data_IF_316642986133
#
_entry.id   IF_316642986133
#
_cell.length_a   1.000
_cell.length_b   1.000
_cell.length_c   1.000
_cell.angle_alpha   90.00
_cell.angle_beta   90.00
_cell.angle_gamma   90.00
#
_symmetry.space_group_name_H-M   'P 1'
#
loop_
_entity.id
_entity.type
_entity.pdbx_description
1 polymer ?
#
# COMPACT_ATOMS: atom_id res chain seq x y z
N UNK A 1 115.66 -16.66 13.68
CA UNK A 1 115.02 -17.30 14.65
C UNK A 1 113.13 -16.57 14.62
N UNK A 2 112.62 -17.62 14.16
CA UNK A 2 110.85 -17.19 14.21
C UNK A 2 110.25 -16.16 13.14
N UNK A 3 109.22 -16.02 12.78
CA UNK A 3 107.80 -16.84 12.63
C UNK A 3 107.15 -16.44 11.38
N UNK A 4 106.56 -17.01 10.63
CA UNK A 4 105.00 -17.93 10.22
C UNK A 4 104.04 -16.80 9.76
N UNK A 5 103.13 -17.32 8.91
CA UNK A 5 101.98 -17.18 8.00
C UNK A 5 100.73 -15.76 8.94
N UNK A 6 100.43 -15.12 8.55
CA UNK A 6 98.63 -15.93 7.88
C UNK A 6 97.69 -14.72 7.01
N UNK A 7 97.04 -14.99 6.28
CA UNK A 7 96.21 -14.42 5.60
C UNK A 7 94.83 -13.88 6.15
N UNK A 8 94.25 -12.81 5.24
CA UNK A 8 93.16 -12.23 5.77
C UNK A 8 93.26 -11.14 5.39
N UNK A 9 91.50 -10.61 4.62
CA UNK A 9 89.87 -11.18 4.14
C UNK A 9 89.58 -10.19 3.80
N UNK A 10 88.88 -10.76 2.64
CA UNK A 10 88.52 -9.46 1.65
C UNK A 10 86.68 -8.79 2.50
N UNK A 11 87.17 -7.85 2.35
CA UNK A 11 86.18 -6.84 3.52
C UNK A 11 84.54 -6.74 1.91
N UNK A 12 83.83 -7.96 2.96
CA UNK A 12 82.74 -7.42 2.01
C UNK A 12 81.99 -5.94 2.59
N UNK A 13 82.11 -5.26 1.66
CA UNK A 13 81.16 -3.85 2.18
C UNK A 13 79.73 -4.27 3.06
N UNK A 14 79.04 -3.75 4.03
CA UNK A 14 77.25 -3.58 4.21
C UNK A 14 76.79 -3.51 3.72
N UNK A 15 75.86 -3.98 2.76
CA UNK A 15 74.73 -3.00 2.03
C UNK A 15 73.95 -2.54 3.53
N UNK A 16 74.22 -1.17 3.74
CA UNK A 16 73.48 -0.11 4.30
C UNK A 16 72.07 0.28 3.46
N UNK A 17 71.21 0.46 3.01
CA UNK A 17 70.47 1.00 2.28
C UNK A 17 68.78 0.64 2.33
N UNK A 18 68.12 -0.42 2.97
CA UNK A 18 67.42 -0.88 2.30
C UNK A 18 65.35 -0.91 3.06
N UNK A 19 65.82 -0.21 4.48
CA UNK A 19 64.89 -0.38 5.47
C UNK A 19 63.70 1.00 5.45
N UNK A 20 64.70 2.36 5.12
CA UNK A 20 63.88 3.50 5.05
C UNK A 20 62.93 3.54 3.70
N UNK A 21 63.49 3.31 2.34
CA UNK A 21 63.23 3.31 1.36
C UNK A 21 61.74 2.37 1.22
N UNK A 22 61.19 1.01 1.61
CA UNK A 22 60.34 0.45 2.08
C UNK A 22 58.88 1.12 2.93
N UNK A 23 59.52 2.06 3.53
CA UNK A 23 58.79 2.37 4.54
C UNK A 23 57.87 3.81 3.58
N UNK A 24 58.95 4.75 2.76
CA UNK A 24 57.96 5.33 2.20
C UNK A 24 57.58 4.77 0.59
N UNK A 25 57.60 4.22 0.43
CA UNK A 25 57.06 3.47 -0.67
C UNK A 25 55.76 2.58 -0.41
N UNK A 26 55.48 2.45 0.65
CA UNK A 26 54.29 1.81 1.62
C UNK A 26 53.81 3.10 2.21
N UNK A 27 54.10 3.85 2.33
CA UNK A 27 53.91 5.35 2.81
C UNK A 27 52.58 6.14 1.21
N UNK A 28 53.90 5.96 0.01
CA UNK A 28 53.41 6.29 -1.18
C UNK A 28 52.06 5.49 -1.48
N UNK A 29 52.17 4.41 -1.70
CA UNK A 29 51.10 3.38 -1.98
C UNK A 29 49.68 3.35 -1.16
N UNK A 30 50.09 3.65 0.21
CA UNK A 30 48.81 4.06 1.00
C UNK A 30 48.19 5.51 0.29
N UNK A 31 48.93 6.44 0.33
CA UNK A 31 48.41 8.10 0.24
C UNK A 31 47.77 7.84 -1.25
N UNK A 32 48.61 7.07 -2.50
CA UNK A 32 47.49 6.45 -3.46
C UNK A 32 46.46 6.32 -3.28
N UNK A 33 46.12 5.25 -2.64
CA UNK A 33 44.78 4.56 -2.72
C UNK A 33 43.83 5.38 -1.51
N UNK A 34 44.30 5.95 -0.39
CA UNK A 34 43.73 7.13 -0.02
C UNK A 34 43.24 7.85 -0.45
N UNK A 35 44.14 8.43 -1.94
CA UNK A 35 43.52 9.37 -2.88
C UNK A 35 42.15 9.05 -3.73
N UNK A 36 42.83 7.84 -4.13
CA UNK A 36 41.85 6.81 -5.26
C UNK A 36 40.59 6.96 -4.77
N UNK A 37 40.37 6.38 -3.28
CA UNK A 37 38.87 6.47 -2.51
C UNK A 37 38.64 7.54 -2.18
N UNK A 38 39.15 8.51 -1.77
CA UNK A 38 39.02 9.92 -1.42
C UNK A 38 37.88 10.39 -2.92
N UNK A 39 38.86 10.24 -3.73
CA UNK A 39 38.17 11.07 -5.15
C UNK A 39 37.16 10.02 -5.62
N UNK A 40 36.70 8.78 -5.36
CA UNK A 40 35.40 7.94 -5.77
C UNK A 40 34.48 8.23 -4.86
N UNK A 41 34.63 8.44 -3.74
CA UNK A 41 33.93 9.15 -2.34
C UNK A 41 33.06 10.64 -2.70
N UNK A 42 34.24 11.41 -3.58
CA UNK A 42 33.70 12.89 -3.68
C UNK A 42 33.57 13.12 -5.40
N UNK A 43 33.92 11.96 -6.37
CA UNK A 43 33.17 11.72 -7.59
C UNK A 43 31.28 12.63 -7.64
N UNK A 44 31.68 13.44 -8.83
CA UNK A 44 29.92 13.74 -9.22
C UNK A 44 29.01 12.46 -8.83
N UNK A 45 29.80 11.39 -9.77
CA UNK A 45 28.40 10.36 -9.98
C UNK A 45 28.50 9.58 -8.52
N UNK A 46 29.11 9.48 -7.82
CA UNK A 46 28.95 8.96 -6.32
C UNK A 46 28.16 9.96 -5.77
N UNK A 47 28.08 11.25 -5.72
CA UNK A 47 26.89 12.12 -5.19
C UNK A 47 26.04 11.77 -6.16
N UNK A 48 25.66 12.07 -6.87
CA UNK A 48 24.62 11.31 -8.17
C UNK A 48 24.04 10.52 -7.71
N UNK A 49 24.75 9.40 -7.08
CA UNK A 49 23.74 7.66 -6.84
C UNK A 49 23.55 7.75 -5.78
N UNK A 50 23.90 8.52 -4.59
CA UNK A 50 23.55 8.46 -3.41
C UNK A 50 22.33 9.52 -3.40
N UNK A 51 21.86 10.62 -4.34
CA UNK A 51 21.13 11.76 -4.20
C UNK A 51 20.23 10.83 -4.78
N UNK A 52 20.19 9.81 -6.06
CA UNK A 52 19.35 8.86 -6.05
C UNK A 52 19.09 8.00 -5.15
N UNK A 53 19.81 7.48 -4.03
CA UNK A 53 19.07 6.54 -3.51
C UNK A 53 18.31 7.14 -2.24
N UNK A 54 18.66 8.63 -1.80
CA UNK A 54 17.92 9.56 -0.98
C UNK A 54 16.46 9.32 -1.53
N UNK A 55 16.48 9.99 -2.48
CA UNK A 55 15.02 10.27 -3.48
C UNK A 55 14.23 9.22 -3.29
N UNK A 56 14.61 8.02 -3.94
CA UNK A 56 14.30 6.64 -4.16
C UNK A 56 13.61 6.14 -2.79
N UNK A 57 14.31 6.33 -1.42
CA UNK A 57 14.29 5.89 -0.13
C UNK A 57 13.19 6.86 0.37
N UNK A 58 13.28 8.11 -0.09
CA UNK A 58 11.88 9.02 0.91
C UNK A 58 10.65 9.00 0.10
N UNK A 59 10.71 8.73 -1.33
CA UNK A 59 9.36 8.15 -2.23
C UNK A 59 8.53 6.68 -2.00
N UNK A 60 9.88 6.18 -1.86
CA UNK A 60 9.07 4.61 -0.97
C UNK A 60 8.74 4.72 0.20
N UNK A 61 8.99 5.59 1.29
CA UNK A 61 8.66 5.77 2.39
C UNK A 61 7.38 6.45 2.33
N UNK A 62 6.96 7.41 2.01
CA UNK A 62 5.86 7.92 1.36
C UNK A 62 4.62 7.23 1.19
N UNK A 63 5.19 6.50 -0.23
CA UNK A 63 4.34 5.23 -0.36
C UNK A 63 3.65 4.31 0.65
N UNK A 64 4.58 4.06 1.16
CA UNK A 64 4.63 2.95 2.00
C UNK A 64 3.12 3.58 3.78
N UNK A 65 3.60 4.57 3.43
CA UNK A 65 3.20 5.43 4.57
C UNK A 65 1.67 5.90 4.15
N UNK A 66 1.07 6.19 2.96
CA UNK A 66 0.04 6.47 2.30
C UNK A 66 -0.78 5.23 2.44
N UNK A 67 -0.18 3.91 1.98
CA UNK A 67 -1.17 2.80 2.12
C UNK A 67 -1.14 2.32 3.47
N UNK A 68 -0.14 2.69 4.17
CA UNK A 68 -0.83 2.27 5.82
C UNK A 68 -1.93 3.27 6.35
N UNK A 69 -1.93 4.19 6.05
CA UNK A 69 -2.63 5.32 6.47
C UNK A 69 -4.02 5.31 5.96
N UNK A 70 -3.99 5.17 4.67
CA UNK A 70 -5.56 4.03 3.88
C UNK A 70 -6.07 2.67 4.61
N UNK A 71 -4.75 2.09 4.96
CA UNK A 71 -5.53 0.71 5.88
C UNK A 71 -5.83 1.28 6.92
N UNK A 72 -4.86 2.27 7.88
CA UNK A 72 -5.36 2.67 8.94
C UNK A 72 -6.40 3.53 9.72
N UNK A 73 -7.03 4.00 8.83
CA UNK A 73 -8.05 5.11 8.74
C UNK A 73 -9.33 3.92 9.50
N UNK A 74 -9.75 4.47 10.54
CA UNK A 74 -10.81 3.95 11.54
C UNK A 74 -12.28 4.77 10.52
N UNK A 75 -12.33 5.18 10.20
CA UNK A 75 -13.69 5.94 9.49
C UNK A 75 -13.93 5.69 7.89
N UNK A 76 -12.69 5.57 7.45
CA UNK A 76 -12.96 5.04 6.15
C UNK A 76 -11.60 4.42 5.15
N UNK A 77 -11.88 3.42 5.86
CA UNK A 77 -10.65 2.78 5.13
C UNK A 77 -10.29 2.60 3.74
N UNK A 78 -9.22 2.96 3.04
CA UNK A 78 -8.98 3.56 1.80
C UNK A 78 -9.05 4.55 1.23
N UNK A 79 -9.42 5.74 2.49
CA UNK A 79 -9.22 7.19 1.95
C UNK A 79 -7.66 7.64 2.27
N UNK A 80 -7.36 8.97 1.46
CA UNK A 80 -6.31 9.63 1.53
C UNK A 80 -6.44 10.88 2.17
N UNK A 81 -5.42 11.18 3.11
CA UNK A 81 -5.41 12.89 3.19
C UNK A 81 -5.30 13.97 2.41
N UNK A 82 -5.80 15.13 2.24
CA UNK A 82 -5.71 15.94 1.59
C UNK A 82 -4.13 16.34 1.24
N UNK A 83 -3.26 17.21 0.50
CA UNK A 83 -2.19 17.63 0.05
C UNK A 83 -1.97 18.80 0.94
N UNK A 84 -0.74 18.97 1.93
CA UNK A 84 -0.64 20.30 2.14
C UNK A 84 -0.18 21.31 1.47
N UNK A 85 -1.16 22.34 1.42
CA UNK A 85 -0.48 23.68 0.48
C UNK A 85 -0.87 25.03 0.98
N UNK A 86 -2.71 24.99 0.93
CA UNK A 86 -3.26 26.67 0.94
C UNK A 86 -3.72 26.78 2.39
N UNK A 87 -4.31 25.80 3.23
CA UNK A 87 -4.46 26.05 4.56
C UNK A 87 -3.83 26.89 5.62
N UNK A 88 -4.33 27.69 5.82
CA UNK A 88 -3.19 29.27 6.42
C UNK A 88 -4.32 29.56 7.99
N UNK A 89 -4.11 28.46 8.83
CA UNK A 89 -5.23 28.78 9.82
C UNK A 89 -4.13 28.81 10.97
N UNK A 90 -3.70 29.82 11.65
CA UNK A 90 -2.54 30.17 12.84
C UNK A 90 -3.05 29.41 13.81
N UNK A 91 -1.57 27.98 14.29
CA UNK A 91 -1.63 27.11 15.28
C UNK A 91 -2.67 26.03 15.04
N UNK A 92 -3.20 25.91 13.70
CA UNK A 92 -3.64 24.68 13.16
C UNK A 92 -2.91 23.99 12.01
N UNK A 93 -3.28 24.85 11.23
CA UNK A 93 -2.59 24.25 9.95
C UNK A 93 -2.07 25.21 9.06
N UNK A 94 -0.66 25.51 8.66
CA UNK A 94 -0.48 26.25 7.82
C UNK A 94 0.22 26.08 6.41
N UNK A 95 0.75 26.55 5.63
CA UNK A 95 1.03 26.17 4.39
C UNK A 95 2.62 25.47 4.78
N UNK A 96 2.56 24.02 4.01
CA UNK A 96 4.03 23.78 4.24
C UNK A 96 4.98 22.64 5.52
N UNK A 97 3.40 23.08 6.16
CA UNK A 97 3.78 22.54 7.62
C UNK A 97 4.23 20.79 7.96
N UNK A 98 3.59 20.17 7.02
CA UNK A 98 3.23 18.73 6.35
C UNK A 98 2.03 18.17 7.20
N UNK A 99 1.06 19.15 7.37
CA UNK A 99 -0.22 19.00 7.88
C UNK A 99 -1.36 19.21 6.79
N UNK A 100 -2.21 17.72 6.41
CA UNK A 100 -2.76 17.62 5.35
C UNK A 100 -4.11 18.89 5.84
N UNK A 101 -4.39 19.35 4.47
CA UNK A 101 -4.98 20.51 4.68
C UNK A 101 -6.39 19.86 4.68
N UNK A 102 -7.43 21.11 5.48
CA UNK A 102 -8.63 20.94 5.65
C UNK A 102 -9.64 20.93 4.76
N UNK A 103 -10.70 20.03 4.68
CA UNK A 103 -11.57 20.48 3.71
C UNK A 103 -12.08 21.33 3.52
N UNK A 104 -12.52 22.24 2.22
CA UNK A 104 -13.50 23.28 1.93
C UNK A 104 -14.82 22.62 1.45
N UNK A 105 -15.49 22.78 2.04
CA UNK A 105 -16.90 21.80 1.77
C UNK A 105 -16.53 20.04 1.83
N UNK A 106 -16.59 19.59 0.68
CA UNK A 106 -16.12 18.74 0.67
C UNK A 106 -14.85 17.98 -0.35
N UNK A 107 -14.30 19.19 -0.77
CA UNK A 107 -13.18 19.06 -1.46
C UNK A 107 -12.11 19.59 -0.61
N UNK A 108 -10.84 18.80 -1.22
CA UNK A 108 -9.27 19.17 -0.73
C UNK A 108 -9.31 20.54 -1.76
N UNK A 109 -8.68 21.60 -0.75
CA UNK A 109 -8.61 23.20 -1.35
C UNK A 109 -7.58 22.68 -2.47
N UNK A 110 -6.58 21.43 -2.49
CA UNK A 110 -6.06 21.62 -3.74
C UNK A 110 -5.75 19.88 -3.54
N UNK A 111 -5.87 19.70 -5.01
CA UNK A 111 -5.59 18.17 -5.51
C UNK A 111 -4.09 17.94 -5.60
N UNK A 112 -3.17 18.96 -5.54
CA UNK A 112 -1.59 19.22 -5.86
C UNK A 112 -1.06 20.10 -4.57
N UNK A 113 -0.13 18.86 -4.08
CA UNK A 113 0.57 20.04 -2.62
C UNK A 113 1.70 19.73 -2.11
N UNK A 114 2.35 19.56 -0.98
CA UNK A 114 3.23 18.82 -0.50
C UNK A 114 2.52 17.92 0.21
N UNK A 115 3.76 16.65 0.38
CA UNK A 115 2.98 15.27 1.17
C UNK A 115 3.07 15.61 2.56
N UNK A 116 1.94 15.72 3.32
CA UNK A 116 0.93 15.89 4.29
C UNK A 116 1.75 15.02 5.53
N UNK A 117 3.36 14.67 5.43
CA UNK A 117 4.59 14.30 6.21
C UNK A 117 4.25 14.43 7.57
N UNK A 118 3.55 15.15 8.51
CA UNK A 118 3.19 14.84 9.73
C UNK A 118 1.95 14.30 9.92
N UNK A 119 1.09 14.38 9.13
CA UNK A 119 -0.25 13.84 9.28
C UNK A 119 -0.08 11.74 8.36
N UNK A 120 1.15 11.55 7.59
CA UNK A 120 1.40 10.58 7.72
C UNK A 120 2.29 9.97 8.78
N UNK A 121 2.67 10.56 9.82
CA UNK A 121 3.59 10.27 10.90
C UNK A 121 4.89 9.89 10.13
N UNK A 122 5.40 10.81 9.40
CA UNK A 122 6.87 10.76 8.57
C UNK A 122 7.59 11.61 9.72
N UNK A 123 9.15 11.66 9.33
CA UNK A 123 9.81 12.58 9.22
C UNK A 123 9.75 13.46 8.22
N UNK A 124 10.65 14.85 8.01
CA UNK A 124 10.22 15.49 6.91
C UNK A 124 11.34 15.18 5.90
N UNK A 125 10.79 14.18 5.11
CA UNK A 125 10.96 13.38 4.08
C UNK A 125 11.55 14.79 2.84
N UNK A 126 13.00 14.38 2.75
CA UNK A 126 13.78 15.43 1.65
C UNK A 126 14.08 14.14 0.53
N UNK A 127 14.05 14.86 -0.67
CA UNK A 127 14.67 13.64 -2.16
C UNK A 127 16.60 14.16 -1.61
N UNK A 128 17.06 13.50 -2.79
CA UNK A 128 18.78 14.05 -2.59
C UNK A 128 19.33 15.35 -3.07
N UNK A 129 18.01 16.24 -3.42
CA UNK A 129 18.55 17.75 -3.70
C UNK A 129 18.03 18.40 -2.30
N UNK A 130 17.59 17.68 -1.30
CA UNK A 130 17.08 18.83 -0.13
C UNK A 130 15.61 19.42 -0.81
N UNK A 131 14.72 18.36 -1.35
CA UNK A 131 13.91 19.18 -0.97
C UNK A 131 12.26 18.48 -0.80
N UNK A 132 11.61 18.33 -0.08
CA UNK A 132 10.10 18.07 0.20
C UNK A 132 9.35 17.51 -1.32
N UNK A 133 9.15 16.42 -0.42
CA UNK A 133 8.22 15.80 -1.73
C UNK A 133 6.82 16.55 -1.75
N UNK A 134 6.47 16.24 -3.42
CA UNK A 134 4.88 17.10 -3.50
C UNK A 134 4.11 15.88 -3.93
N UNK A 135 2.93 15.71 -4.06
CA UNK A 135 1.53 14.90 -3.57
C UNK A 135 0.47 15.19 -4.52
N UNK A 136 -0.08 14.04 -5.48
CA UNK A 136 -1.33 14.64 -5.88
C UNK A 136 -2.06 13.41 -5.22
N UNK A 137 -3.26 13.78 -5.28
CA UNK A 137 -4.74 13.06 -4.69
C UNK A 137 -5.90 12.55 -5.53
N UNK A 138 -6.33 11.53 -6.59
CA UNK A 138 -7.18 11.26 -6.89
C UNK A 138 -8.52 11.33 -5.61
N UNK A 139 -9.40 12.65 -6.50
CA UNK A 139 -11.06 13.11 -5.74
C UNK A 139 -11.44 12.10 -5.13
N UNK A 140 -11.30 10.50 -5.99
CA UNK A 140 -12.33 9.25 -5.72
C UNK A 140 -11.76 8.84 -4.13
N UNK A 141 -10.34 9.12 -3.87
CA UNK A 141 -10.10 8.65 -2.72
C UNK A 141 -9.64 9.51 -1.76
N UNK A 142 -10.29 10.58 -1.91
CA UNK A 142 -10.13 11.94 -1.08
C UNK A 142 -10.55 11.33 0.69
N UNK A 143 -10.17 12.29 1.88
CA UNK A 143 -10.38 11.88 3.02
C UNK A 143 -12.06 12.28 3.32
N UNK A 144 -13.07 12.18 2.52
CA UNK A 144 -14.34 12.11 2.66
C UNK A 144 -15.51 11.65 2.23
N UNK A 145 -17.00 11.67 3.04
CA UNK A 145 -18.66 10.61 2.68
C UNK A 145 -18.70 11.11 1.52
N UNK A 146 -18.12 12.23 0.67
CA UNK A 146 -18.80 12.25 -0.66
C UNK A 146 -17.97 11.36 -1.55
N UNK A 147 -16.72 11.21 -1.60
CA UNK A 147 -16.13 9.62 -2.11
C UNK A 147 -16.28 8.46 -1.59
N UNK A 148 -17.13 8.26 -0.90
CA UNK A 148 -17.81 7.09 -0.59
C UNK A 148 -18.84 6.61 -2.53
N UNK A 149 -18.51 4.83 -2.59
CA UNK A 149 -17.98 4.08 -2.03
C UNK A 149 -15.91 4.12 -2.24
N UNK A 150 -15.80 3.88 -1.22
CA UNK A 150 -13.70 3.61 -1.76
C UNK A 150 -13.86 2.10 -1.48
N UNK A 151 -13.69 1.42 -2.29
CA UNK A 151 -13.57 -0.17 -2.34
C UNK A 151 -12.60 -0.67 -3.35
N UNK A 152 -12.75 -2.07 -3.86
CA UNK A 152 -12.03 -2.51 -4.54
C UNK A 152 -12.02 -2.39 -6.05
N UNK A 153 -13.23 -2.44 -6.55
CA UNK A 153 -13.93 -1.50 -7.25
C UNK A 153 -13.34 0.23 -7.83
N UNK A 154 -13.26 0.64 -6.72
CA UNK A 154 -13.01 2.26 -7.33
C UNK A 154 -11.45 2.08 -8.04
N UNK A 155 -11.86 3.31 -8.88
CA UNK A 155 -10.30 3.45 -9.38
C UNK A 155 -10.26 4.95 -9.32
N UNK A 156 -9.02 5.35 -9.46
CA UNK A 156 -8.15 6.64 -9.26
C UNK A 156 -8.62 7.53 -10.78
N UNK A 157 -7.50 8.51 -10.71
CA UNK A 157 -8.10 9.65 -11.71
C UNK A 157 -7.23 10.38 -12.25
N UNK A 158 -6.43 9.87 -12.00
CA UNK A 158 -5.04 10.28 -11.93
C UNK A 158 -3.99 9.19 -12.88
N UNK A 159 -3.21 9.79 -14.13
CA UNK A 159 -2.37 9.61 -14.61
C UNK A 159 -0.84 9.61 -15.04
N UNK A 160 -0.07 9.06 -15.44
CA UNK A 160 1.23 9.52 -15.55
C UNK A 160 1.39 8.76 -17.32
N UNK A 161 2.22 9.28 -17.80
CA UNK A 161 2.66 9.17 -19.56
C UNK A 161 4.59 9.87 -19.69
N UNK A 162 4.53 9.29 -20.85
CA UNK A 162 6.16 8.98 -21.42
C UNK A 162 6.96 8.16 -20.47
N UNK A 163 8.02 8.41 -20.14
CA UNK A 163 9.18 6.98 -19.94
C UNK A 163 8.13 6.00 -19.10
N UNK A 164 7.07 6.52 -18.25
CA UNK A 164 6.21 5.70 -17.52
C UNK A 164 5.21 5.72 -17.80
N UNK A 165 4.14 4.61 -18.17
CA UNK A 165 2.94 5.32 -18.39
C UNK A 165 2.05 4.03 -17.35
N UNK A 166 0.75 4.76 -16.76
CA UNK A 166 -0.11 4.18 -15.81
C UNK A 166 -1.47 5.21 -15.97
N UNK A 167 -2.38 4.77 -15.26
CA UNK A 167 -4.19 5.12 -15.48
C UNK A 167 -4.34 4.57 -14.27
N UNK A 168 -5.52 5.31 -13.55
CA UNK A 168 -6.82 5.06 -12.89
C UNK A 168 -5.72 4.97 -11.70
N UNK A 169 -4.59 5.67 -11.35
CA UNK A 169 -4.04 6.18 -10.11
C UNK A 169 -4.37 6.71 -9.13
N UNK A 170 -4.58 6.41 -7.81
CA UNK A 170 -4.76 6.80 -6.83
C UNK A 170 -4.16 7.92 -6.15
N UNK A 171 -2.79 8.00 -5.97
CA UNK A 171 -1.60 9.14 -5.68
C UNK A 171 -0.65 9.60 -6.47
N UNK A 172 -0.05 10.19 -6.55
CA UNK A 172 1.19 10.24 -7.48
C UNK A 172 1.73 11.43 -6.01
N UNK A 173 3.69 10.46 -5.89
CA UNK A 173 4.35 11.37 -5.34
C UNK A 173 5.35 12.00 -5.88
N UNK A 174 6.03 13.07 -6.19
CA UNK A 174 6.86 13.45 -6.50
C UNK A 174 8.42 14.17 -5.57
N UNK A 175 9.65 13.98 -6.52
CA UNK A 175 10.62 14.55 -6.01
C UNK A 175 11.25 15.54 -6.79
N UNK A 176 10.85 16.78 -6.64
CA UNK A 176 11.08 17.58 -7.52
C UNK A 176 12.83 17.98 -7.58
N UNK A 177 13.49 17.20 -7.28
CA UNK A 177 14.92 17.36 -8.58
C UNK A 177 15.57 18.59 -7.67
N UNK A 178 16.62 18.91 -8.03
CA UNK A 178 17.36 19.68 -8.20
C UNK A 178 17.00 21.16 -8.97
N UNK A 179 17.30 22.19 -8.69
CA UNK A 179 16.48 23.49 -9.49
C UNK A 179 16.91 23.43 -10.99
N UNK A 180 15.91 23.35 -11.79
CA UNK A 180 16.42 23.48 -13.49
C UNK A 180 15.79 24.70 -13.56
N UNK A 181 16.40 25.02 -14.79
CA UNK A 181 15.83 26.13 -15.79
C UNK A 181 15.68 27.59 -14.94
N UNK A 182 15.04 28.29 -14.71
CA UNK A 182 14.95 29.80 -13.93
C UNK A 182 13.88 29.35 -13.01
N UNK A 183 13.45 28.20 -12.30
CA UNK A 183 12.70 27.98 -10.74
C UNK A 183 13.56 28.96 -10.15
N UNK A 184 12.65 29.67 -8.80
CA UNK A 184 13.46 30.42 -7.74
C UNK A 184 12.49 29.59 -6.95
N UNK A 185 13.04 29.06 -5.83
CA UNK A 185 12.45 28.02 -4.56
C UNK A 185 12.36 28.94 -3.16
N UNK A 186 12.63 30.35 -3.41
CA UNK A 186 12.51 30.90 -2.14
C UNK A 186 11.05 30.68 -1.58
N UNK A 187 11.05 31.84 0.37
CA UNK A 187 10.42 31.33 1.48
C UNK A 187 8.66 31.97 0.79
N UNK A 188 8.83 32.78 -0.58
CA UNK A 188 8.14 33.51 -0.61
C UNK A 188 6.76 32.05 -2.12
N UNK A 189 7.51 31.63 -2.17
CA UNK A 189 7.43 30.70 -3.59
C UNK A 189 7.70 28.95 -2.93
N UNK A 190 7.46 28.68 -1.94
CA UNK A 190 7.56 27.62 -1.18
C UNK A 190 6.72 26.57 -1.44
N UNK A 191 5.34 27.01 -1.67
CA UNK A 191 4.20 26.26 -2.29
C UNK A 191 3.35 26.40 -3.42
N UNK A 192 4.86 27.37 -4.05
CA UNK A 192 4.13 27.28 -5.46
C UNK A 192 4.71 26.23 -6.77
N UNK A 193 3.87 24.99 -7.31
CA UNK A 193 4.05 23.98 -7.49
C UNK A 193 4.70 24.37 -8.91
N UNK A 194 4.68 25.46 -9.56
CA UNK A 194 5.61 25.69 -10.53
C UNK A 194 7.03 26.22 -10.63
N UNK A 195 7.04 26.08 -8.83
CA UNK A 195 8.56 26.48 -9.06
C UNK A 195 9.25 25.19 -8.46
N UNK A 196 9.19 24.26 -8.80
CA UNK A 196 9.38 22.78 -8.65
C UNK A 196 9.04 21.77 -9.54
N UNK A 197 8.01 21.42 -10.39
CA UNK A 197 7.28 20.22 -10.97
C UNK A 197 7.78 21.11 -12.66
N UNK A 198 7.82 20.18 -13.25
CA UNK A 198 8.17 20.43 -14.50
C UNK A 198 7.30 19.84 -15.97
N UNK A 199 7.19 19.96 -16.96
CA UNK A 199 6.88 19.44 -18.39
C UNK A 199 5.13 19.36 -18.38
N UNK A 200 4.19 20.36 -17.08
CA UNK A 200 3.03 20.03 -17.55
C UNK A 200 2.94 19.50 -15.89
N UNK A 201 3.57 19.28 -15.16
CA UNK A 201 3.17 18.55 -13.58
C UNK A 201 2.77 19.75 -12.85
N UNK A 202 3.33 20.84 -13.00
CA UNK A 202 3.28 21.96 -12.50
C UNK A 202 1.56 22.41 -12.66
N UNK A 203 0.73 21.95 -13.43
CA UNK A 203 -0.22 22.45 -13.61
C UNK A 203 -1.15 22.04 -12.54
N UNK A 204 -1.70 23.37 -12.32
CA UNK A 204 -2.54 23.35 -10.93
C UNK A 204 -3.72 22.12 -11.56
N UNK A 205 -4.65 21.27 -11.14
CA UNK A 205 -5.76 20.81 -11.27
C UNK A 205 -5.54 20.01 -12.28
N UNK A 206 -4.56 19.63 -12.59
CA UNK A 206 -3.99 18.50 -13.90
C UNK A 206 -4.10 17.10 -13.17
N UNK A 207 -4.92 16.05 -14.17
CA UNK A 207 -4.92 14.39 -13.31
C UNK A 207 -4.11 14.36 -14.88
N UNK A 208 -3.35 14.45 -15.19
CA UNK A 208 -2.35 13.98 -16.16
C UNK A 208 -0.82 14.24 -15.97
N UNK A 209 0.05 13.43 -15.48
CA UNK A 209 1.25 14.03 -15.49
C UNK A 209 2.41 13.28 -16.20
N UNK A 210 3.38 13.76 -16.09
CA UNK A 210 4.68 13.20 -16.97
C UNK A 210 5.96 12.95 -16.47
N UNK A 211 6.15 11.68 -16.90
CA UNK A 211 7.67 10.75 -16.43
C UNK A 211 8.15 11.22 -17.37
N UNK A 212 9.92 12.03 -17.39
CA UNK A 212 10.56 11.61 -18.31
C UNK A 212 12.18 11.23 -17.95
N UNK A 213 13.05 11.63 -19.09
CA UNK A 213 14.38 11.13 -18.31
C UNK A 213 15.03 12.82 -17.94
N UNK A 214 15.83 12.87 -16.86
CA UNK A 214 16.21 13.97 -16.17
C UNK A 214 16.83 14.56 -17.65
N UNK A 215 16.77 16.22 -18.01
CA UNK A 215 17.28 16.97 -18.29
C UNK A 215 17.33 18.34 -17.59
N UNK A 216 18.14 19.34 -18.87
CA UNK A 216 18.11 20.98 -18.11
C UNK A 216 16.86 21.55 -18.00
N UNK A 217 15.52 20.94 -18.41
CA UNK A 217 14.16 21.80 -18.37
C UNK A 217 13.45 20.43 -17.37
N UNK A 218 13.87 19.68 -17.13
CA UNK A 218 13.03 18.58 -16.62
C UNK A 218 13.85 17.10 -15.53
N UNK A 219 13.80 17.18 -14.29
CA UNK A 219 14.11 16.50 -13.35
C UNK A 219 12.67 15.54 -12.47
N UNK A 220 12.08 16.22 -12.42
CA UNK A 220 11.12 15.52 -11.48
C UNK A 220 11.23 13.69 -11.62
N UNK A 221 11.09 13.34 -10.49
CA UNK A 221 10.72 11.98 -10.22
C UNK A 221 9.73 11.18 -9.74
N UNK A 222 8.79 10.28 -10.42
CA UNK A 222 7.28 10.36 -10.20
C UNK A 222 7.58 8.96 -8.94
N UNK A 223 6.39 8.86 -8.13
CA UNK A 223 6.46 7.40 -7.56
C UNK A 223 4.68 7.06 -7.70
N UNK A 224 4.21 6.47 -8.77
CA UNK A 224 2.85 6.28 -8.56
C UNK A 224 2.05 5.17 -7.77
N UNK A 225 1.44 5.45 -6.62
CA UNK A 225 0.54 4.68 -6.05
C UNK A 225 -1.08 4.61 -6.78
N UNK A 226 -1.26 2.76 -7.77
CA UNK A 226 -2.16 2.57 -8.29
C UNK A 226 -3.19 1.88 -7.02
N UNK A 227 -4.01 1.65 -7.56
CA UNK A 227 -5.80 0.71 -6.23
C UNK A 227 -4.76 -0.56 -5.83
N UNK A 228 -4.29 -1.03 -6.58
CA UNK A 228 -3.87 -2.38 -7.03
C UNK A 228 -3.08 -2.48 -6.03
N UNK A 229 -2.01 -1.76 -5.86
CA UNK A 229 -0.91 -0.96 -4.30
C UNK A 229 -1.60 -0.82 -2.91
N UNK A 230 -2.76 -0.37 -2.90
CA UNK A 230 -3.52 0.50 -2.00
C UNK A 230 -4.25 -0.61 -1.49
N UNK A 231 -5.14 -1.02 -2.22
CA UNK A 231 -6.61 -1.36 -1.65
C UNK A 231 -6.11 -3.04 -1.08
N UNK A 232 -5.39 -4.16 -1.89
CA UNK A 232 -5.01 -5.32 -0.93
C UNK A 232 -4.99 -5.30 0.40
N UNK A 233 -4.04 -4.04 0.96
CA UNK A 233 -4.17 -3.58 1.89
C UNK A 233 -5.21 -3.48 3.23
N UNK A 234 -5.68 -2.70 2.28
CA UNK A 234 -7.39 -2.42 2.90
C UNK A 234 -8.09 -3.28 3.29
N UNK A 235 -7.97 -4.32 1.75
CA UNK A 235 -8.86 -5.14 2.19
C UNK A 235 -8.70 -6.17 3.35
N UNK A 236 -7.12 -6.53 3.14
CA UNK A 236 -6.72 -7.11 4.11
C UNK A 236 -7.59 -6.81 5.74
N UNK A 237 -7.30 -5.17 6.20
CA UNK A 237 -8.08 -4.74 7.21
C UNK A 237 -9.68 -4.93 7.44
N UNK A 238 -10.15 -4.71 6.19
CA UNK A 238 -11.47 -5.10 6.31
C UNK A 238 -12.41 -6.03 6.31
N UNK A 239 -11.05 -7.39 5.47
CA UNK A 239 -12.09 -8.73 6.21
C UNK A 239 -11.68 -9.07 7.64
N UNK A 240 -10.87 -8.56 8.26
CA UNK A 240 -10.33 -8.83 9.95
C UNK A 240 -12.06 -8.21 10.30
N UNK A 241 -12.54 -7.23 9.91
CA UNK A 241 -13.39 -6.13 10.62
C UNK A 241 -14.29 -7.60 10.67
N UNK A 242 -14.91 -7.82 9.22
CA UNK A 242 -15.57 -8.75 8.91
C UNK A 242 -15.98 -10.37 9.52
N UNK A 243 -14.67 -10.68 9.57
CA UNK A 243 -14.75 -11.71 10.58
C UNK A 243 -14.59 -11.54 11.96
N UNK A 244 -15.09 -10.36 12.52
CA UNK A 244 -14.96 -10.09 13.93
C UNK A 244 -16.55 -9.95 14.21
N UNK A 245 -17.16 -9.03 13.01
CA UNK A 245 -18.25 -9.03 13.12
C UNK A 245 -19.35 -10.46 13.00
N UNK A 246 -19.29 -11.35 11.98
CA UNK A 246 -19.41 -12.37 11.50
C UNK A 246 -18.96 -13.39 13.02
N UNK A 247 -17.90 -13.64 13.42
CA UNK A 247 -18.06 -14.19 14.73
C UNK A 247 -19.01 -13.58 15.75
N UNK A 248 -18.89 -12.50 16.20
CA UNK A 248 -19.95 -11.93 17.33
C UNK A 248 -21.14 -12.21 16.82
N UNK A 249 -21.66 -12.29 15.57
CA UNK A 249 -23.38 -12.56 15.59
C UNK A 249 -23.28 -13.95 15.76
N UNK A 250 -22.33 -15.03 15.12
CA UNK A 250 -22.81 -16.59 15.59
C UNK A 250 -22.38 -16.62 17.17
N UNK A 251 -21.78 -16.17 17.88
CA UNK A 251 -21.24 -15.63 19.51
C UNK A 251 -22.99 -15.57 20.14
N UNK A 252 -23.47 -14.63 19.81
CA UNK A 252 -24.69 -14.16 20.14
C UNK A 252 -25.57 -15.11 20.79
N UNK A 253 -26.50 -15.03 21.73
CA UNK A 253 -27.49 -16.04 22.02
C UNK A 253 -28.31 -15.97 21.31
N UNK A 254 -29.00 -14.64 20.59
CA UNK A 254 -30.30 -14.45 20.28
C UNK A 254 -30.16 -15.02 19.11
N UNK A 255 -28.59 -15.30 18.36
CA UNK A 255 -28.66 -15.57 16.54
C UNK A 255 -27.89 -16.74 17.15
N UNK A 256 -27.32 -17.92 16.68
CA UNK A 256 -26.14 -18.91 16.92
C UNK A 256 -26.08 -19.39 15.91
N UNK A 257 -25.86 -18.88 14.59
CA UNK A 257 -25.90 -19.25 13.30
C UNK A 257 -24.79 -18.14 12.43
N UNK A 258 -24.85 -18.84 11.28
CA UNK A 258 -23.86 -17.48 10.14
C UNK A 258 -25.15 -17.55 9.55
N UNK A 259 -25.41 -16.27 8.81
CA UNK A 259 -26.08 -15.65 7.87
C UNK A 259 -25.97 -16.41 6.57
N UNK A 260 -27.02 -16.87 5.78
CA UNK A 260 -27.13 -17.20 4.73
C UNK A 260 -26.23 -16.05 3.81
N UNK A 261 -25.52 -16.33 2.66
CA UNK A 261 -25.24 -15.68 1.15
C UNK A 261 -26.14 -14.12 0.81
N UNK A 262 -26.00 -13.24 0.47
CA UNK A 262 -26.41 -12.42 -0.53
C UNK A 262 -25.74 -13.27 -2.36
N UNK A 263 -27.05 -13.77 -3.00
CA UNK A 263 -26.63 -14.45 -4.25
C UNK A 263 -25.66 -12.64 -5.22
N UNK A 264 -25.16 -13.30 -6.31
CA UNK A 264 -24.04 -12.43 -6.88
C UNK A 264 -25.52 -11.69 -8.15
N UNK A 265 -25.68 -10.63 -8.18
CA UNK A 265 -26.63 -10.28 -9.07
C UNK A 265 -27.89 -9.63 -8.20
N UNK A 266 -28.02 -9.99 -6.86
CA UNK A 266 -29.21 -9.59 -5.89
C UNK A 266 -29.22 -8.05 -5.87
N UNK A 267 -29.75 -7.52 -6.43
CA UNK A 267 -29.39 -6.07 -6.05
C UNK A 267 -30.25 -5.31 -4.48
N UNK A 268 -31.05 -6.21 -3.95
CA UNK A 268 -31.73 -6.25 -2.33
C UNK A 268 -30.35 -6.29 -1.59
N UNK A 269 -29.47 -7.09 -1.42
CA UNK A 269 -28.48 -7.20 -0.65
C UNK A 269 -28.93 -7.67 0.33
N UNK A 270 -30.06 -9.22 -0.03
CA UNK A 270 -30.39 -9.30 1.15
C UNK A 270 -29.81 -10.93 0.80
N UNK A 271 -29.79 -11.49 2.01
CA UNK A 271 -29.52 -13.10 2.15
C UNK A 271 -30.40 -13.82 1.23
N UNK A 272 -30.19 -14.66 0.99
CA UNK A 272 -30.61 -15.60 0.03
C UNK A 272 -31.52 -16.91 0.94
N UNK A 273 -32.15 -17.52 1.28
CA UNK A 273 -32.41 -18.68 1.96
C UNK A 273 -31.49 -19.95 1.18
N UNK A 274 -31.05 -21.02 1.59
CA UNK A 274 -29.93 -21.90 1.11
C UNK A 274 -28.83 -21.57 -0.02
N UNK A 275 -28.64 -20.21 0.26
CA UNK A 275 -27.63 -19.51 -0.19
C UNK A 275 -26.30 -19.60 0.36
N UNK A 276 -25.33 -20.71 0.39
CA UNK A 276 -24.20 -20.78 0.98
C UNK A 276 -22.83 -20.00 0.89
N UNK A 277 -22.80 -19.80 0.02
CA UNK A 277 -21.37 -18.25 -0.20
C UNK A 277 -22.33 -17.01 -1.47
N UNK A 278 -21.59 -16.60 -1.62
CA UNK A 278 -21.87 -15.14 -2.13
C UNK A 278 -21.10 -13.85 -1.28
N UNK A 279 -22.11 -12.83 -1.77
CA UNK A 279 -21.72 -11.81 -0.73
C UNK A 279 -22.49 -11.33 0.71
N UNK A 280 -21.58 -11.01 1.46
CA UNK A 280 -22.13 -10.48 2.72
C UNK A 280 -23.35 -10.22 2.65
N UNK A 281 -24.43 -10.44 3.30
CA UNK A 281 -25.85 -9.61 3.24
C UNK A 281 -26.01 -8.47 3.94
N UNK A 282 -26.36 -7.58 3.19
CA UNK A 282 -26.50 -6.06 4.42
C UNK A 282 -27.72 -6.45 4.81
N UNK A 283 -28.71 -6.99 4.14
CA UNK A 283 -30.51 -7.01 5.00
C UNK A 283 -30.53 -8.26 5.08
N UNK A 284 -32.03 -9.11 5.75
CA UNK A 284 -31.90 -10.01 6.31
C UNK A 284 -33.67 -10.21 5.50
N UNK A 285 -33.43 -11.38 5.24
CA UNK A 285 -35.02 -11.76 4.32
C UNK A 285 -35.59 -12.44 5.77
N UNK A 286 -36.85 -12.45 5.94
CA UNK A 286 -37.30 -13.38 6.85
C UNK A 286 -37.35 -14.95 7.02
N UNK A 287 -36.79 -15.70 6.19
CA UNK A 287 -36.43 -16.88 5.78
C UNK A 287 -34.80 -16.78 6.31
N UNK A 288 -34.00 -16.00 6.77
CA UNK A 288 -32.80 -15.85 7.11
C UNK A 288 -32.78 -15.93 8.62
N UNK A 289 -33.86 -15.14 9.46
CA UNK A 289 -33.78 -14.83 10.36
C UNK A 289 -34.14 -15.96 11.33
N UNK A 290 -33.50 -15.98 12.71
CA UNK A 290 -34.41 -16.90 13.67
C UNK A 290 -36.01 -17.01 14.18
N UNK A 291 -36.40 -15.74 14.01
CA UNK A 291 -37.50 -15.23 14.17
C UNK A 291 -38.26 -14.38 13.00
N UNK A 292 -39.16 -14.20 12.13
CA UNK A 292 -39.39 -13.71 11.28
C UNK A 292 -39.74 -12.41 12.58
N UNK A 293 -39.03 -11.66 11.60
CA UNK A 293 -39.02 -9.75 12.21
C UNK A 293 -38.11 -9.31 13.56
N UNK A 294 -37.09 -9.92 13.64
CA UNK A 294 -35.98 -10.17 14.22
C UNK A 294 -35.14 -8.84 13.19
N UNK A 295 -34.24 -7.86 13.93
CA UNK A 295 -33.39 -6.85 12.96
C UNK A 295 -32.37 -7.53 12.21
N UNK A 296 -31.93 -7.06 11.12
CA UNK A 296 -30.72 -7.29 10.67
C UNK A 296 -29.23 -6.90 11.39
N UNK A 297 -29.08 -8.22 11.50
CA UNK A 297 -27.50 -8.80 12.37
C UNK A 297 -28.03 -8.34 14.36
N UNK A 298 -29.23 -8.64 14.16
CA UNK A 298 -29.67 -8.68 15.62
C UNK A 298 -28.72 -8.29 16.91
N UNK A 299 -28.70 -7.25 17.21
CA UNK A 299 -27.47 -7.03 18.50
C UNK A 299 -26.25 -7.00 17.93
N UNK A 300 -25.47 -6.80 16.53
CA UNK A 300 -24.33 -6.50 16.40
C UNK A 300 -23.95 -5.63 15.40
N UNK A 301 -23.18 -4.95 15.49
CA UNK A 301 -23.02 -4.03 14.48
C UNK A 301 -21.70 -3.78 14.00
N UNK A 302 -21.98 -3.49 12.57
CA UNK A 302 -20.81 -3.43 11.77
C UNK A 302 -19.79 -2.37 11.66
N UNK A 303 -19.23 -1.81 12.07
CA UNK A 303 -18.40 -0.69 11.34
C UNK A 303 -19.08 0.10 10.01
N UNK A 304 -19.37 1.79 10.69
CA UNK A 304 -20.67 2.68 9.86
C UNK A 304 -20.16 2.83 8.40
N UNK A 305 -18.31 2.41 8.28
CA UNK A 305 -18.23 2.57 7.06
C UNK A 305 -18.34 1.54 5.85
N UNK A 306 -18.42 -0.39 6.73
CA UNK A 306 -18.80 -1.36 6.18
C UNK A 306 -19.49 -0.80 4.88
N UNK A 307 -20.44 -1.06 5.37
CA UNK A 307 -22.01 -0.64 4.07
C UNK A 307 -21.92 0.62 3.42
N UNK A 308 -21.40 1.67 4.29
CA UNK A 308 -21.00 3.01 3.49
C UNK A 308 -20.07 2.77 2.60
N UNK A 309 -19.12 2.05 2.21
CA UNK A 309 -18.20 2.34 0.76
C UNK A 309 -18.68 0.83 0.37
N UNK A 310 -19.60 -0.33 0.55
CA UNK A 310 -20.20 -1.34 -0.34
C UNK A 310 -19.00 -2.32 -0.22
N UNK A 311 -17.95 -2.18 1.15
CA UNK A 311 -17.54 -3.51 1.00
C UNK A 311 -18.01 -5.02 1.20
N UNK A 312 -19.31 -4.92 1.31
CA UNK A 312 -19.64 -6.56 1.56
C UNK A 312 -19.92 -6.71 0.03
N UNK A 313 -19.90 -5.86 -0.86
CA UNK A 313 -20.10 -6.45 -2.07
C UNK A 313 -18.91 -6.57 -2.80
N UNK A 314 -17.47 -6.57 -2.56
CA UNK A 314 -16.78 -7.05 -3.06
C UNK A 314 -15.70 -7.91 -1.61
N UNK A 315 -15.84 -8.40 -0.88
CA UNK A 315 -16.08 -9.40 -0.43
C UNK A 315 -16.78 -10.96 -0.63
N UNK A 316 -16.05 -11.67 -0.78
CA UNK A 316 -16.63 -12.80 -0.89
C UNK A 316 -16.86 -13.61 0.10
N UNK A 317 -17.99 -14.77 0.54
CA UNK A 317 -18.27 -14.95 2.01
C UNK A 317 -19.08 -16.21 1.75
N UNK A 318 -18.54 -17.52 2.42
CA UNK A 318 -19.19 -18.51 2.31
C UNK A 318 -19.35 -19.17 3.69
N UNK A 319 -20.44 -19.84 4.12
CA UNK A 319 -20.66 -20.76 4.83
C UNK A 319 -21.13 -22.07 5.09
N UNK A 320 -20.62 -22.99 6.27
CA UNK A 320 -21.00 -24.33 6.43
C UNK A 320 -22.44 -24.28 6.41
N UNK A 321 -22.81 -25.53 4.80
CA UNK A 321 -24.82 -25.92 5.28
C UNK A 321 -25.02 -26.06 7.00
N UNK A 322 -23.93 -26.81 7.65
CA UNK A 322 -24.39 -27.22 8.99
C UNK A 322 -24.59 -26.25 9.69
N UNK A 323 -24.11 -24.96 9.86
CA UNK A 323 -24.07 -23.86 10.80
C UNK A 323 -24.80 -22.76 9.80
N UNK A 324 -25.79 -22.68 8.83
CA UNK A 324 -26.24 -21.52 8.47
C UNK A 324 -27.77 -21.50 8.43
N UNK A 325 -28.14 -22.67 8.96
CA UNK A 325 -29.81 -22.58 9.31
C UNK A 325 -30.19 -21.71 10.41
N UNK A 326 -30.96 -20.55 10.40
CA UNK A 326 -31.26 -19.66 11.37
C UNK A 326 -32.56 -20.88 12.71
N UNK A 327 -32.49 -21.52 12.00
CA UNK A 327 -33.82 -22.62 12.72
C UNK A 327 -32.79 -24.24 13.28
N UNK A 328 -31.33 -24.32 13.41
CA UNK A 328 -30.51 -24.93 13.74
C UNK A 328 -29.34 -24.37 14.43
N UNK A 329 -29.42 -23.35 15.18
CA UNK A 329 -28.06 -23.00 15.77
C UNK A 329 -27.11 -23.60 16.50
N UNK A 330 -26.05 -23.26 16.65
CA UNK A 330 -24.87 -24.28 17.09
C UNK A 330 -24.78 -25.04 16.16
N UNK A 331 -24.71 -24.61 14.50
CA UNK A 331 -23.85 -25.65 13.81
C UNK A 331 -24.78 -27.18 14.37
N UNK A 332 -26.20 -27.37 14.23
CA UNK A 332 -27.02 -28.62 14.59
C UNK A 332 -27.48 -28.64 13.19
N UNK A 333 -27.05 -27.94 12.28
CA UNK A 333 -28.03 -28.20 10.56
C UNK A 333 -27.50 -29.31 9.87
N UNK A 334 -28.49 -29.90 8.83
CA UNK A 334 -28.24 -30.88 8.00
C UNK A 334 -27.00 -30.69 7.07
N UNK A 335 -26.06 -31.27 6.49
CA UNK A 335 -24.88 -30.68 5.65
C UNK A 335 -23.74 -31.15 6.47
N UNK A 336 -22.67 -30.50 5.35
CA UNK A 336 -21.26 -30.42 6.09
C UNK A 336 -20.34 -29.15 6.62
N UNK A 337 -19.48 -29.59 7.27
CA UNK A 337 -18.51 -28.52 7.72
C UNK A 337 -17.72 -28.04 6.58
N UNK A 338 -17.01 -27.15 6.24
CA UNK A 338 -16.09 -26.51 5.14
C UNK A 338 -15.17 -26.86 5.10
N UNK A 339 -14.18 -27.56 4.13
CA UNK A 339 -12.75 -27.82 4.38
C UNK A 339 -11.80 -27.15 3.80
N UNK A 340 -10.77 -26.64 3.92
CA UNK A 340 -9.56 -25.37 3.16
C UNK A 340 -8.51 -26.12 3.02
N UNK A 341 -8.27 -26.92 2.09
CA UNK A 341 -6.78 -26.84 1.25
C UNK A 341 -5.93 -25.73 1.72
N UNK A 342 -4.49 -26.30 1.96
CA UNK A 342 -3.77 -25.22 1.72
C UNK A 342 -3.55 -24.29 3.34
N UNK A 343 -4.06 -24.54 4.34
CA UNK A 343 -4.09 -24.38 5.53
C UNK A 343 -3.17 -25.66 6.58
N UNK A 344 -2.68 -25.56 7.51
CA UNK A 344 -2.22 -26.29 8.49
C UNK A 344 -3.20 -27.11 9.06
N UNK A 345 -3.06 -28.49 9.21
CA UNK A 345 -4.10 -29.29 9.83
C UNK A 345 -4.05 -28.83 11.52
N UNK A 346 -5.67 -29.04 11.86
CA UNK A 346 -6.66 -29.11 11.15
C UNK A 346 -7.27 -28.48 10.24
N UNK A 347 -7.55 -28.87 8.96
CA UNK A 347 -7.72 -27.63 7.95
C UNK A 347 -9.30 -28.20 7.76
N UNK A 348 -9.90 -29.09 8.28
CA UNK A 348 -11.55 -29.29 8.33
C UNK A 348 -12.48 -28.47 9.65
N UNK A 349 -13.65 -28.91 10.09
CA UNK A 349 -14.37 -28.21 10.79
C UNK A 349 -14.25 -26.46 10.53
N UNK A 350 -14.19 -26.21 9.38
CA UNK A 350 -14.51 -24.67 8.98
C UNK A 350 -15.79 -24.36 9.03
N UNK A 351 -16.61 -23.14 9.88
CA UNK A 351 -17.71 -23.17 9.83
C UNK A 351 -18.05 -21.87 8.90
N UNK A 352 -17.07 -20.87 8.38
CA UNK A 352 -17.49 -19.63 7.52
C UNK A 352 -16.04 -19.44 7.19
N UNK A 353 -16.21 -18.74 6.05
CA UNK A 353 -14.85 -17.88 5.86
C UNK A 353 -15.28 -17.01 4.58
N UNK A 354 -14.27 -15.82 4.91
CA UNK A 354 -14.39 -14.71 4.16
C UNK A 354 -13.13 -14.77 3.06
N UNK A 355 -13.03 -14.49 1.65
CA UNK A 355 -12.28 -14.56 0.62
C UNK A 355 -12.12 -13.18 0.26
N UNK A 356 -10.93 -12.00 0.08
CA UNK A 356 -10.51 -10.58 -0.74
C UNK A 356 -9.76 -11.19 -1.56
N UNK A 357 -10.76 -10.61 -3.31
CA UNK A 357 -10.20 -10.70 -4.75
C UNK A 357 -8.88 -10.03 -4.79
N UNK A 358 -8.54 -9.27 -4.40
CA UNK A 358 -6.94 -8.62 -4.31
C UNK A 358 -7.35 -7.70 -4.94
N UNK A 359 -5.84 -7.61 -5.87
CA UNK A 359 -5.72 -6.69 -7.13
C UNK A 359 -6.48 -7.39 -8.08
N UNK A 360 -7.00 -6.30 -9.55
CA UNK A 360 -7.54 -7.13 -10.91
C UNK A 360 -6.69 -7.38 -11.32
N UNK A 361 -6.67 -8.50 -12.47
CA UNK A 361 -5.99 -8.80 -13.36
C UNK A 361 -6.43 -8.24 -14.57
N UNK A 362 -5.62 -8.47 -15.54
CA UNK A 362 -6.03 -8.09 -17.18
C UNK A 362 -7.07 -9.00 -17.32
N UNK A 363 -8.07 -8.55 -17.88
CA UNK A 363 -9.06 -9.20 -18.45
C UNK A 363 -10.56 -9.62 -17.43
N UNK A 364 -10.30 -9.69 -15.95
CA UNK A 364 -10.80 -9.67 -14.88
C UNK A 364 -12.03 -8.21 -14.89
N UNK A 365 -13.22 -9.27 -14.90
CA UNK A 365 -14.63 -8.32 -14.92
C UNK A 365 -14.53 -8.19 -13.49
N UNK A 366 -14.74 -6.12 -13.26
CA UNK A 366 -15.30 -5.80 -11.93
C UNK A 366 -16.33 -4.66 -12.61
N UNK A 367 -17.30 -4.52 -11.34
CA UNK A 367 -17.76 -5.91 -10.03
C UNK A 367 -18.22 -7.14 -10.53
N UNK A 368 -18.03 -7.56 -9.53
CA UNK A 368 -18.30 -9.38 -10.14
C UNK A 368 -19.80 -9.26 -9.96
N UNK A 369 -20.23 -10.04 -11.09
CA UNK A 369 -21.41 -10.41 -11.00
C UNK A 369 -21.43 -12.01 -10.86
N UNK A 370 -20.24 -12.74 -10.65
CA UNK A 370 -20.42 -14.23 -10.32
C UNK A 370 -18.98 -14.19 -9.46
N UNK A 371 -18.94 -15.15 -8.65
CA UNK A 371 -17.67 -15.66 -7.82
C UNK A 371 -16.54 -15.87 -8.90
N UNK A 372 -16.73 -16.59 -9.87
CA UNK A 372 -15.48 -16.65 -11.11
C UNK A 372 -14.63 -15.51 -11.80
N UNK A 373 -15.80 -14.36 -11.54
CA UNK A 373 -15.51 -13.02 -12.37
C UNK A 373 -14.28 -12.31 -11.32
N UNK A 374 -14.07 -13.10 -9.71
CA UNK A 374 -13.47 -12.34 -9.32
C UNK A 374 -12.36 -12.94 -7.92
N UNK A 375 -12.53 -14.21 -7.80
CA UNK A 375 -11.81 -15.34 -7.34
C UNK A 375 -10.91 -16.23 -8.47
N UNK A 376 -9.63 -16.47 -8.53
CA UNK A 376 -9.34 -16.71 -9.14
C UNK A 376 -8.62 -18.44 -9.05
N UNK A 377 -8.94 -18.94 -8.23
CA UNK A 377 -9.07 -20.45 -7.74
C UNK A 377 -10.54 -20.82 -7.89
N UNK A 378 -10.39 -21.86 -8.81
CA UNK A 378 -11.56 -22.97 -9.58
C UNK A 378 -12.18 -23.39 -8.36
N UNK A 379 -11.45 -24.10 -7.72
CA UNK A 379 -12.37 -24.35 -6.16
C UNK A 379 -12.98 -23.73 -4.97
N UNK A 380 -12.57 -22.29 -5.33
CA UNK A 380 -13.16 -21.21 -4.49
C UNK A 380 -14.38 -20.88 -5.49
N UNK A 381 -14.87 -20.96 -6.51
CA UNK A 381 -15.82 -21.18 -7.21
C UNK A 381 -16.86 -21.97 -7.97
N UNK A 382 -16.77 -23.47 -7.66
CA UNK A 382 -17.54 -24.40 -7.97
C UNK A 382 -18.63 -24.63 -7.01
N UNK A 383 -18.55 -23.69 -6.21
CA UNK A 383 -19.96 -23.57 -5.19
C UNK A 383 -20.35 -24.71 -3.64
N UNK A 384 -19.12 -25.94 -3.98
CA UNK A 384 -19.10 -26.65 -2.89
C UNK A 384 -18.72 -26.23 -1.56
N UNK A 385 -18.64 -27.34 -0.56
CA UNK A 385 -18.00 -27.21 0.43
C UNK A 385 -16.78 -27.23 0.78
N UNK A 386 -15.78 -27.43 -0.24
CA UNK A 386 -14.50 -27.36 -0.60
C UNK A 386 -13.92 -25.96 -0.70
N UNK A 387 -12.78 -25.47 0.01
CA UNK A 387 -12.23 -24.05 -0.56
C UNK A 387 -10.71 -24.39 -0.60
N UNK A 388 -9.78 -23.49 -1.30
CA UNK A 388 -8.22 -23.62 -1.45
C UNK A 388 -7.75 -22.59 -0.81
N UNK A 389 -7.03 -21.93 0.05
CA UNK A 389 -6.01 -21.17 0.56
C UNK A 389 -4.96 -21.15 -0.36
N UNK A 390 -4.56 -20.45 -1.09
CA UNK A 390 -3.43 -20.29 -2.25
C UNK A 390 -2.26 -19.80 -1.89
N UNK A 391 -1.10 -19.63 -2.03
CA UNK A 391 -0.02 -18.30 -2.04
C UNK A 391 -0.34 -17.66 -3.12
N UNK A 392 -0.10 -16.09 -2.31
CA UNK A 392 -0.32 -14.58 -3.22
C UNK A 392 1.19 -14.91 -4.43
N UNK A 393 0.64 -14.80 -5.47
CA UNK A 393 1.52 -14.41 -6.89
C UNK A 393 0.94 -13.93 -7.60
N UNK A 394 1.92 -13.38 -9.09
CA UNK A 394 1.75 -12.27 -9.98
C UNK A 394 -0.06 -13.07 -10.40
N UNK A 395 -0.63 -13.95 -10.52
CA UNK A 395 -1.29 -14.66 -11.15
C UNK A 395 -2.53 -15.13 -10.47
N UNK A 396 -2.58 -15.17 -9.29
CA UNK A 396 -3.39 -15.43 -7.96
C UNK A 396 -2.98 -14.67 -6.77
N UNK A 397 -4.28 -13.44 -6.13
CA UNK A 397 -3.86 -12.79 -5.38
C UNK A 397 -5.28 -12.57 -3.72
N UNK A 398 -6.13 -13.42 -4.49
CA UNK A 398 -7.01 -13.99 -3.19
C UNK A 398 -6.54 -14.11 -2.02
N UNK A 399 -7.09 -13.76 -0.88
CA UNK A 399 -6.42 -14.21 0.33
C UNK A 399 -8.23 -14.48 1.28
N UNK A 400 -7.92 -15.83 1.85
CA UNK A 400 -8.96 -16.08 2.51
C UNK A 400 -8.76 -15.92 3.84
N UNK A 401 -9.43 -16.33 4.42
CA UNK A 401 -9.64 -15.83 6.12
C UNK A 401 -11.15 -16.67 6.51
N UNK A 402 -10.46 -17.83 7.27
CA UNK A 402 -11.48 -18.46 8.04
C UNK A 402 -12.19 -17.84 9.30
N UNK A 403 -13.74 -17.98 9.01
CA UNK A 403 -14.02 -17.22 10.68
C UNK A 403 -14.51 -18.69 11.18
N UNK A 404 -13.29 -18.75 12.31
CA UNK A 404 -13.95 -19.78 13.31
C UNK A 404 -14.08 -19.06 14.75
N UNK A 405 -15.12 -19.23 15.06
CA UNK A 405 -15.49 -18.42 16.45
C UNK A 405 -15.01 -18.90 17.62
#
# INVERSE_FOLDING_TARGET
MMTQRARGAEAGRPRCGERGQVMVAVAFVVSIAAGVTLYAFLSPAARAIEAQKTTARALAMARDALVGRAASDNNRPGSLPCPDRVTDIPGINVPNDGIADLLVGNECPSYIGRLPWRTLDLPDLRDGSGERLWYALSRAFRDDNSAQPINSNTTGTLSVSGSLSATGLVAIVFAPGAVVGTQSRDSAGVNVVANYLEGGNEVNGTTAFLAAPSGASFNDQLLPLGPDALLPVVETRVAREARTVLSAFYNDAANGYFPYANAYGDSSHQCTANQLSGRIPRYFADACRKNPGDPDWNGVAWPTWFFANNWHEVLFYAVAPKCASPAAPGCSGAGALLTVSGLPAPNDNIRALVITPGRAYPGQVRPCVAASDCLEDSENTNGDEHYRKSAVTPAMNDRLLVVSP
#
